data_IF_676310202812
#
_entry.id   IF_676310202812
#
_cell.length_a   1.000
_cell.length_b   1.000
_cell.length_c   1.000
_cell.angle_alpha   90.00
_cell.angle_beta   90.00
_cell.angle_gamma   90.00
#
_symmetry.space_group_name_H-M   'P 1'
#
loop_
_entity.id
_entity.type
_entity.pdbx_description
1 polymer ?
#
# COMPACT_ATOMS: atom_id res chain seq x y z
N UNK A 1 39.78 7.73 18.01
CA UNK A 1 38.08 7.47 17.73
C UNK A 1 37.48 7.66 15.80
N UNK A 2 37.74 6.90 15.42
CA UNK A 2 37.14 6.89 14.09
C UNK A 2 36.28 6.88 13.45
N UNK A 3 34.72 7.17 13.73
CA UNK A 3 33.55 7.39 13.16
C UNK A 3 33.19 7.32 11.36
N UNK A 4 32.96 5.95 10.80
CA UNK A 4 33.23 5.64 9.73
C UNK A 4 31.83 6.19 9.18
N UNK A 5 32.06 7.14 8.29
CA UNK A 5 31.30 7.88 7.46
C UNK A 5 30.64 6.99 6.16
N UNK A 6 29.16 6.89 6.50
CA UNK A 6 28.43 6.21 5.35
C UNK A 6 27.86 6.54 3.85
N UNK A 7 29.18 6.76 3.21
CA UNK A 7 29.17 7.06 1.86
C UNK A 7 27.92 6.98 1.14
N UNK A 8 26.56 7.76 1.34
CA UNK A 8 25.83 7.74 0.38
C UNK A 8 25.79 6.73 -1.45
N UNK A 9 25.62 6.09 -1.80
CA UNK A 9 25.55 5.35 -3.00
C UNK A 9 25.51 6.45 -3.88
N UNK A 10 26.06 6.48 -5.59
CA UNK A 10 25.64 7.58 -6.06
C UNK A 10 24.91 6.68 -7.28
N UNK A 11 23.23 7.48 -7.28
CA UNK A 11 22.18 6.93 -8.19
C UNK A 11 20.98 7.90 -8.37
N UNK A 12 19.81 7.78 -8.98
CA UNK A 12 19.22 8.79 -9.16
C UNK A 12 18.29 8.96 -7.90
N UNK A 13 18.17 10.82 -7.85
CA UNK A 13 17.85 10.89 -6.35
C UNK A 13 16.30 10.19 -6.75
N UNK A 14 15.93 9.68 -4.77
CA UNK A 14 14.32 9.28 -5.07
C UNK A 14 13.75 10.20 -5.04
N UNK A 15 12.81 9.63 -6.31
CA UNK A 15 11.91 10.40 -6.11
C UNK A 15 10.71 10.18 -4.96
N UNK A 16 11.15 10.93 -4.17
CA UNK A 16 10.05 11.21 -3.09
C UNK A 16 9.11 12.21 -3.42
N UNK A 17 8.15 11.45 -4.32
CA UNK A 17 6.87 12.30 -4.26
C UNK A 17 5.54 11.97 -3.71
N UNK A 18 6.00 12.14 -2.33
CA UNK A 18 5.51 12.49 -0.97
C UNK A 18 4.73 13.23 -0.77
N UNK A 19 3.36 13.38 -2.02
CA UNK A 19 2.87 14.59 -1.98
C UNK A 19 2.12 14.58 -0.42
N UNK A 20 2.75 15.53 0.47
CA UNK A 20 2.12 15.87 1.72
C UNK A 20 1.20 15.50 2.29
N UNK A 21 1.23 14.35 3.92
CA UNK A 21 0.53 14.18 4.72
C UNK A 21 0.33 12.81 5.39
N UNK A 22 0.46 11.71 4.20
CA UNK A 22 -0.37 10.31 4.58
C UNK A 22 1.63 9.63 5.18
N UNK A 23 1.13 9.61 6.86
CA UNK A 23 1.89 8.93 7.94
C UNK A 23 1.97 7.43 6.77
N UNK A 24 2.67 6.47 7.37
CA UNK A 24 2.86 4.74 6.80
C UNK A 24 1.59 4.46 6.90
N UNK A 25 0.52 4.55 7.98
CA UNK A 25 -0.55 4.10 8.57
C UNK A 25 -1.66 4.77 7.49
N UNK A 26 -1.71 6.17 6.86
CA UNK A 26 -2.15 6.37 6.22
C UNK A 26 -2.16 5.66 4.82
N UNK A 27 -0.90 5.35 3.98
CA UNK A 27 -1.04 4.81 2.65
C UNK A 27 -1.08 3.19 2.98
N UNK A 28 -1.12 2.77 3.93
CA UNK A 28 -1.54 1.47 4.18
C UNK A 28 -2.92 1.62 4.13
N UNK A 29 -3.59 2.48 5.22
CA UNK A 29 -5.28 2.47 5.06
C UNK A 29 -5.62 2.90 3.23
N UNK A 30 -5.32 3.55 2.40
CA UNK A 30 -5.62 4.04 1.55
C UNK A 30 -5.46 2.46 0.43
N UNK A 31 -4.42 2.04 0.49
CA UNK A 31 -4.24 1.00 -0.28
C UNK A 31 -5.24 -0.46 0.15
N UNK A 32 -5.66 -0.46 1.39
CA UNK A 32 -6.87 -1.12 1.69
C UNK A 32 -8.31 -0.69 1.50
N UNK A 33 -8.22 0.72 1.05
CA UNK A 33 -9.57 1.15 0.88
C UNK A 33 -10.00 0.96 -0.51
N UNK A 34 -8.28 1.36 -1.33
CA UNK A 34 -8.81 1.34 -2.76
C UNK A 34 -8.76 -0.56 -2.86
N UNK A 35 -8.23 -1.47 -2.33
CA UNK A 35 -8.60 -3.04 -2.65
C UNK A 35 -10.24 -3.47 -2.04
N UNK A 36 -10.78 -2.45 -1.30
CA UNK A 36 -12.17 -2.72 -1.33
C UNK A 36 -12.96 -2.31 -1.88
N UNK A 37 -12.49 -1.37 -2.47
CA UNK A 37 -13.70 -0.72 -3.71
C UNK A 37 -13.69 -1.46 -5.20
N UNK A 38 -12.46 -2.07 -5.07
CA UNK A 38 -11.81 -2.73 -6.23
C UNK A 38 -12.50 -4.21 -6.03
N UNK A 39 -12.75 -4.79 -4.80
CA UNK A 39 -13.26 -6.33 -4.87
C UNK A 39 -15.10 -6.24 -4.93
N UNK A 40 -15.55 -4.70 -4.27
CA UNK A 40 -16.94 -4.67 -4.72
C UNK A 40 -17.63 -4.68 -5.72
N UNK A 41 -16.77 -4.17 -6.74
CA UNK A 41 -16.98 -3.22 -8.29
C UNK A 41 -16.67 -4.48 -9.21
N UNK A 42 -15.69 -5.09 -9.37
CA UNK A 42 -15.37 -5.70 -10.27
C UNK A 42 -14.55 -7.04 -9.71
N UNK A 43 -14.55 -7.22 -8.46
CA UNK A 43 -13.94 -8.83 -7.71
C UNK A 43 -12.25 -8.19 -7.94
N UNK A 44 -11.83 -9.35 -7.15
CA UNK A 44 -10.19 -8.98 -6.47
C UNK A 44 -9.81 -9.66 -7.53
N UNK A 45 -9.70 -10.58 -7.98
CA UNK A 45 -9.20 -11.33 -8.91
C UNK A 45 -8.60 -10.82 -10.40
N UNK A 46 -9.59 -9.66 -10.86
CA UNK A 46 -9.76 -9.55 -12.43
C UNK A 46 -9.12 -7.73 -12.04
N UNK A 47 -8.86 -7.51 -11.30
CA UNK A 47 -8.52 -5.87 -11.30
C UNK A 47 -7.23 -5.28 -10.93
N UNK A 48 -6.27 -6.26 -10.70
CA UNK A 48 -4.87 -6.23 -10.99
C UNK A 48 -4.48 -5.46 -9.62
N UNK A 49 -3.16 -5.11 -9.52
CA UNK A 49 -2.49 -4.50 -8.30
C UNK A 49 -2.47 -3.07 -9.21
N UNK A 50 -1.89 -2.66 -9.91
CA UNK A 50 -1.71 -1.61 -10.32
C UNK A 50 -2.77 -0.50 -10.30
N UNK A 51 -3.56 -1.13 -10.62
CA UNK A 51 -4.85 -0.06 -10.53
C UNK A 51 -5.27 0.45 -9.09
N UNK A 52 -5.12 -0.76 -7.82
CA UNK A 52 -5.22 -0.60 -6.91
C UNK A 52 -4.11 1.09 -6.02
N UNK A 53 -2.94 0.05 -6.46
CA UNK A 53 -1.46 1.17 -6.09
C UNK A 53 -1.90 2.61 -6.71
N UNK A 54 -2.15 2.62 -7.59
CA UNK A 54 -2.17 4.64 -8.61
C UNK A 54 -3.37 4.76 -7.57
N UNK A 55 -4.61 4.44 -7.52
CA UNK A 55 -5.73 4.96 -6.53
C UNK A 55 -5.12 5.70 -5.63
N UNK A 56 -4.02 4.52 -4.64
CA UNK A 56 -3.94 4.84 -3.35
C UNK A 56 -2.58 5.94 -3.59
N UNK A 57 -2.17 6.36 -5.00
CA UNK A 57 -1.00 6.99 -5.08
C UNK A 57 0.08 6.44 -4.39
N UNK A 58 0.52 5.00 -4.47
CA UNK A 58 1.50 4.03 -4.00
C UNK A 58 2.00 3.84 -4.78
N UNK A 59 3.69 4.04 -5.04
CA UNK A 59 4.33 3.34 -6.17
C UNK A 59 4.43 1.79 -5.83
N UNK A 60 4.60 1.25 -7.27
CA UNK A 60 4.82 -0.43 -7.40
C UNK A 60 5.68 -0.83 -6.63
N UNK A 61 6.59 0.08 -6.21
CA UNK A 61 8.22 -0.65 -5.46
C UNK A 61 7.71 -0.53 -3.99
N UNK A 62 6.92 0.83 -3.63
CA UNK A 62 6.72 0.74 -2.48
C UNK A 62 5.46 0.04 -1.83
N UNK A 63 4.90 -0.96 -2.30
CA UNK A 63 3.84 -1.94 -1.67
C UNK A 63 4.65 -3.04 -1.07
N UNK A 64 5.43 -3.48 -1.06
CA UNK A 64 6.04 -4.60 -0.28
C UNK A 64 6.96 -3.62 0.73
N UNK A 65 6.67 -2.41 1.37
CA UNK A 65 6.77 -1.94 2.54
C UNK A 65 5.95 -1.92 3.31
N UNK A 66 4.38 -2.17 2.59
CA UNK A 66 3.21 -2.01 3.55
C UNK A 66 2.36 -3.81 3.62
N UNK A 67 2.59 -4.48 2.58
CA UNK A 67 2.35 -6.01 2.67
C UNK A 67 3.35 -6.29 2.34
N UNK A 68 3.76 -7.72 3.29
CA UNK A 68 4.72 -8.67 2.89
C UNK A 68 4.46 -9.46 1.71
N UNK A 69 3.12 -9.61 1.27
CA UNK A 69 3.08 -10.03 -0.01
C UNK A 69 1.39 -10.00 -0.70
N UNK A 70 0.89 -10.44 -1.90
CA UNK A 70 -0.22 -9.97 -2.55
C UNK A 70 -1.41 -10.49 -2.01
N UNK A 71 -1.02 -12.03 -1.14
CA UNK A 71 -1.93 -12.83 -0.34
C UNK A 71 -2.52 -12.00 0.89
N UNK A 72 -1.14 -11.25 1.70
CA UNK A 72 -1.22 -10.80 2.72
C UNK A 72 -2.40 -8.99 2.83
N UNK A 73 -2.11 -8.66 1.38
CA UNK A 73 -2.41 -7.18 1.20
C UNK A 73 -4.37 -8.30 0.97
N UNK A 74 -4.84 -9.01 0.04
CA UNK A 74 -5.96 -9.25 -0.01
C UNK A 74 -6.53 -10.10 1.24
N UNK A 75 -6.08 -10.42 2.32
CA UNK A 75 -6.25 -11.12 3.58
C UNK A 75 -6.73 -9.51 4.34
N UNK A 76 -6.17 -8.82 4.01
CA UNK A 76 -6.43 -7.31 4.97
C UNK A 76 -7.62 -6.80 4.73
N UNK A 77 -7.74 -6.87 2.94
CA UNK A 77 -9.04 -6.79 2.22
C UNK A 77 -10.18 -7.17 3.06
N UNK A 78 -9.96 -8.48 3.12
CA UNK A 78 -11.03 -9.42 3.25
C UNK A 78 -11.17 -9.04 4.59
N UNK A 79 -10.33 -9.11 5.69
CA UNK A 79 -10.67 -8.83 6.85
C UNK A 79 -11.47 -7.28 7.09
N UNK A 80 -11.04 -6.27 6.33
CA UNK A 80 -11.79 -4.96 6.82
C UNK A 80 -13.27 -5.23 5.87
N UNK A 81 -13.48 -5.87 4.61
CA UNK A 81 -14.63 -6.67 4.52
C UNK A 81 -15.55 -6.99 5.36
N UNK A 82 -15.01 -8.05 6.10
CA UNK A 82 -15.86 -8.83 6.86
C UNK A 82 -16.04 -7.82 8.37
N UNK A 83 -15.59 -7.41 9.02
CA UNK A 83 -15.40 -6.02 9.67
C UNK A 83 -16.39 -5.40 9.86
N UNK A 84 -16.66 -4.45 8.26
CA UNK A 84 -18.07 -3.75 7.77
C UNK A 84 -19.42 -4.21 7.99
N UNK A 85 -19.23 -5.49 8.21
CA UNK A 85 -20.41 -6.46 8.24
C UNK A 85 -20.71 -7.13 9.78
N UNK A 86 -19.80 -7.24 10.12
CA UNK A 86 -19.80 -7.73 11.55
C UNK A 86 -20.43 -6.11 12.04
N UNK A 87 -20.11 -4.97 12.33
CA UNK A 87 -20.49 -3.79 12.69
C UNK A 87 -21.96 -3.63 12.91
N UNK A 88 -22.66 -4.56 11.65
CA UNK A 88 -23.95 -3.66 11.26
C UNK A 88 -24.82 -4.98 11.42
N UNK A 89 -24.79 -6.13 11.73
CA UNK A 89 -25.74 -7.05 12.48
C UNK A 89 -25.44 -7.46 13.75
#
# INVERSE_FOLDING_TARGET
MTNPTIARRRGRPPKTDYSVGATQGDARAALIASGLETLTEHGFLSAGLDGMLKRAGVPKGSFYHYFASKEAFGQAVLERYARYFADKL
#
